data_IF_561492799565
#
_entry.id   IF_561492799565
#
_cell.length_a   1.000
_cell.length_b   1.000
_cell.length_c   1.000
_cell.angle_alpha   90.00
_cell.angle_beta   90.00
_cell.angle_gamma   90.00
#
_symmetry.space_group_name_H-M   'P 1'
#
loop_
_entity.id
_entity.type
_entity.pdbx_description
1 polymer ?
#
# COMPACT_ATOMS: atom_id res chain seq x y z
N UNK A 1 -44.41 -65.99 -3.77
CA UNK A 1 -45.50 -66.88 -2.81
C UNK A 1 -44.94 -67.58 -1.97
N UNK A 2 -45.23 -67.32 -0.79
CA UNK A 2 -45.85 -66.72 0.16
C UNK A 2 -44.74 -66.37 1.55
N UNK A 3 -45.56 -65.53 2.00
CA UNK A 3 -45.21 -64.96 3.79
C UNK A 3 -46.41 -65.54 4.74
N UNK A 4 -45.90 -66.11 6.03
CA UNK A 4 -45.98 -65.38 7.06
C UNK A 4 -45.31 -66.03 8.38
N UNK A 5 -45.15 -65.27 9.25
CA UNK A 5 -44.38 -65.05 10.47
C UNK A 5 -45.36 -66.05 11.57
N UNK A 6 -45.10 -66.06 12.45
CA UNK A 6 -45.51 -65.06 14.06
C UNK A 6 -44.29 -65.12 14.79
N UNK A 7 -44.45 -63.88 15.35
CA UNK A 7 -43.48 -63.91 17.06
C UNK A 7 -44.20 -64.34 18.50
N UNK A 8 -43.71 -64.45 19.25
CA UNK A 8 -43.58 -64.61 20.37
C UNK A 8 -42.55 -64.55 21.83
N UNK A 9 -43.08 -63.73 22.56
CA UNK A 9 -41.76 -64.03 24.12
C UNK A 9 -40.60 -63.19 24.30
N UNK A 10 -41.02 -61.98 24.88
CA UNK A 10 -40.35 -62.02 26.34
C UNK A 10 -40.39 -62.71 27.41
N UNK A 11 -39.61 -62.67 28.53
CA UNK A 11 -39.16 -61.55 29.18
C UNK A 11 -37.54 -61.48 29.96
N UNK A 12 -37.15 -59.74 29.71
CA UNK A 12 -36.29 -59.72 31.38
C UNK A 12 -35.82 -60.58 32.55
N UNK A 13 -34.34 -60.43 32.34
CA UNK A 13 -34.05 -59.16 33.21
C UNK A 13 -31.88 -59.68 33.54
N UNK A 14 -30.94 -59.44 33.27
CA UNK A 14 -29.78 -58.95 34.19
C UNK A 14 -29.53 -57.94 33.59
N UNK A 15 -29.64 -56.42 34.94
CA UNK A 15 -28.38 -55.75 34.82
C UNK A 15 -27.07 -55.82 35.61
N UNK A 16 -26.05 -56.03 34.72
CA UNK A 16 -24.64 -55.76 35.21
C UNK A 16 -24.46 -54.91 34.84
N UNK A 17 -24.22 -53.18 36.03
CA UNK A 17 -22.96 -52.12 35.89
C UNK A 17 -21.86 -52.32 36.69
N UNK A 18 -20.53 -52.55 36.01
CA UNK A 18 -19.85 -52.00 36.76
C UNK A 18 -18.10 -51.80 36.07
N UNK A 19 -17.93 -50.73 35.43
CA UNK A 19 -16.31 -50.19 35.29
C UNK A 19 -15.34 -50.34 34.28
N UNK A 20 -15.17 -49.10 33.70
CA UNK A 20 -13.79 -48.44 33.52
C UNK A 20 -13.35 -49.22 31.97
N UNK A 21 -13.54 -48.03 30.96
CA UNK A 21 -12.01 -47.72 30.77
C UNK A 21 -12.11 -46.23 29.72
N UNK A 22 -12.18 -45.18 30.45
CA UNK A 22 -11.85 -43.80 29.51
C UNK A 22 -10.13 -43.90 29.30
N UNK A 23 -10.18 -43.81 27.64
CA UNK A 23 -8.81 -43.32 27.14
C UNK A 23 -8.66 -42.82 26.28
N UNK A 24 -8.30 -41.44 26.25
CA UNK A 24 -7.45 -40.92 24.95
C UNK A 24 -8.07 -40.12 24.19
N UNK A 25 -9.06 -38.80 24.30
CA UNK A 25 -9.55 -38.08 23.70
C UNK A 25 -7.55 -37.37 24.23
N UNK A 26 -6.83 -36.86 23.40
CA UNK A 26 -5.76 -36.28 23.66
C UNK A 26 -6.06 -34.48 23.18
N UNK A 27 -6.48 -33.86 24.54
CA UNK A 27 -6.58 -32.47 24.54
C UNK A 27 -5.19 -31.91 24.30
N UNK A 28 -4.85 -31.57 23.09
CA UNK A 28 -3.58 -30.49 23.01
C UNK A 28 -4.19 -29.11 23.72
N UNK A 29 -4.22 -28.93 25.46
CA UNK A 29 -3.88 -27.69 25.81
C UNK A 29 -2.88 -27.43 25.57
N UNK A 30 -2.99 -26.36 24.34
CA UNK A 30 -1.74 -25.57 24.24
C UNK A 30 -1.56 -24.53 25.86
N UNK A 31 -0.90 -25.02 26.15
CA UNK A 31 -0.40 -23.66 27.36
C UNK A 31 0.14 -22.64 27.19
N UNK A 32 -0.89 -21.19 26.95
CA UNK A 32 -0.01 -19.99 26.89
C UNK A 32 0.96 -19.87 27.41
N UNK A 33 1.68 -19.73 27.20
CA UNK A 33 2.99 -19.15 27.27
C UNK A 33 3.21 -17.74 27.20
N UNK A 34 2.53 -16.88 28.25
CA UNK A 34 2.36 -15.21 28.31
C UNK A 34 3.71 -14.82 27.85
N UNK A 35 4.16 -14.58 26.90
CA UNK A 35 5.33 -13.33 26.49
C UNK A 35 4.65 -12.20 26.94
N UNK A 36 4.37 -11.79 28.40
CA UNK A 36 4.38 -10.64 29.12
C UNK A 36 5.89 -9.92 28.50
N UNK A 37 5.88 -9.34 27.22
CA UNK A 37 6.36 -8.42 26.87
C UNK A 37 5.44 -7.43 27.88
N UNK A 38 5.88 -6.82 28.79
CA UNK A 38 5.92 -5.95 29.99
C UNK A 38 6.15 -4.20 29.22
N UNK A 39 4.75 -4.03 28.58
CA UNK A 39 4.45 -2.51 28.83
C UNK A 39 3.19 -2.35 29.79
N UNK A 40 4.28 -2.10 30.87
CA UNK A 40 3.28 -1.62 31.68
C UNK A 40 3.08 0.23 31.34
N UNK A 41 2.16 0.30 32.01
CA UNK A 41 1.47 2.42 31.28
C UNK A 41 2.17 2.75 32.47
N UNK A 42 3.46 2.73 32.67
CA UNK A 42 4.08 3.99 33.28
C UNK A 42 3.63 5.58 33.00
N UNK A 43 2.87 5.73 33.47
CA UNK A 43 2.64 7.01 34.21
C UNK A 43 3.94 7.81 34.26
N UNK A 44 4.07 7.81 34.03
CA UNK A 44 5.76 8.73 34.74
C UNK A 44 5.67 10.11 35.08
N UNK A 45 5.48 10.40 36.11
CA UNK A 45 5.51 11.40 36.70
C UNK A 45 6.65 12.32 36.30
N UNK A 46 6.90 13.30 35.42
CA UNK A 46 8.62 13.97 34.89
C UNK A 46 8.86 14.48 36.10
N UNK A 47 9.70 13.85 37.01
CA UNK A 47 10.90 14.09 37.33
C UNK A 47 12.02 14.04 37.36
N UNK A 48 12.18 15.59 37.13
CA UNK A 48 13.76 15.61 36.20
C UNK A 48 15.19 14.59 36.63
N UNK A 49 15.66 13.77 35.35
CA UNK A 49 16.91 12.87 35.44
C UNK A 49 17.82 14.47 34.84
N UNK A 50 19.15 13.60 35.13
CA UNK A 50 20.23 14.38 33.98
C UNK A 50 20.34 14.07 32.68
N UNK A 51 20.16 14.60 31.83
CA UNK A 51 20.48 14.38 29.71
C UNK A 51 18.86 13.92 29.59
N UNK A 52 18.21 14.32 28.85
CA UNK A 52 16.82 14.15 28.61
C UNK A 52 16.92 13.00 27.53
N UNK A 53 16.77 11.30 27.67
CA UNK A 53 16.45 10.85 26.30
C UNK A 53 15.12 11.16 25.67
N UNK A 54 15.93 11.53 24.39
CA UNK A 54 14.91 11.59 23.14
C UNK A 54 13.58 10.88 23.20
N UNK A 55 12.55 10.82 22.83
CA UNK A 55 11.19 9.81 22.18
C UNK A 55 12.12 8.90 21.24
N UNK A 56 12.72 9.86 19.90
CA UNK A 56 13.50 8.90 19.11
C UNK A 56 14.82 8.03 19.70
N UNK A 57 15.50 8.44 20.53
CA UNK A 57 16.56 7.62 21.22
C UNK A 57 16.07 6.58 21.77
N UNK A 58 14.75 6.40 22.74
CA UNK A 58 13.98 5.03 23.25
C UNK A 58 13.67 4.49 22.20
N UNK A 59 12.86 4.98 21.27
CA UNK A 59 12.08 4.18 20.07
C UNK A 59 13.34 3.52 19.44
N UNK A 60 14.36 3.91 18.86
CA UNK A 60 16.01 3.56 18.01
C UNK A 60 16.52 2.66 18.96
N UNK A 61 17.32 2.82 20.35
CA UNK A 61 17.14 1.45 20.74
C UNK A 61 16.22 0.17 21.21
N UNK A 62 14.74 0.23 21.10
CA UNK A 62 14.01 -0.25 20.87
C UNK A 62 13.76 -0.69 19.25
N UNK A 63 14.50 -0.47 18.02
CA UNK A 63 14.41 -1.17 16.76
C UNK A 63 15.07 -2.12 16.66
N UNK A 64 16.10 -2.20 17.12
CA UNK A 64 16.90 -3.84 17.66
C UNK A 64 16.10 -5.19 17.65
N UNK A 65 14.88 -4.92 18.90
CA UNK A 65 14.40 -5.67 19.37
C UNK A 65 13.14 -6.45 18.48
N UNK A 66 12.79 -4.98 17.43
CA UNK A 66 11.66 -5.27 16.25
C UNK A 66 11.82 -6.04 15.22
N UNK A 67 12.24 -7.27 14.92
CA UNK A 67 13.07 -8.05 13.96
C UNK A 67 11.68 -8.20 12.60
N UNK A 68 11.96 -7.88 11.58
CA UNK A 68 11.29 -8.77 10.25
C UNK A 68 10.41 -9.96 10.55
N UNK A 69 11.54 -11.08 11.09
CA UNK A 69 10.40 -11.72 11.53
C UNK A 69 9.57 -12.05 12.85
N UNK A 70 9.51 -11.25 13.72
CA UNK A 70 8.62 -10.69 14.53
C UNK A 70 7.91 -9.97 14.32
N UNK A 71 7.55 -9.25 13.33
CA UNK A 71 6.53 -8.48 12.64
C UNK A 71 6.26 -9.10 11.27
N UNK A 72 6.88 -10.11 10.91
CA UNK A 72 6.16 -11.16 9.98
C UNK A 72 5.38 -12.21 10.63
N UNK A 73 5.73 -12.89 12.20
CA UNK A 73 5.48 -13.71 12.57
C UNK A 73 3.99 -12.75 13.33
N UNK A 74 3.97 -12.11 13.57
CA UNK A 74 2.80 -10.94 13.71
C UNK A 74 1.69 -10.97 12.99
N UNK A 75 2.30 -11.12 11.72
CA UNK A 75 1.11 -10.75 10.58
C UNK A 75 1.33 -12.31 9.76
N UNK A 76 1.65 -13.36 10.38
CA UNK A 76 1.70 -14.65 10.01
C UNK A 76 0.82 -15.12 10.66
N UNK A 77 0.21 -15.10 11.60
CA UNK A 77 -0.96 -15.47 12.58
C UNK A 77 -2.08 -15.42 12.03
N UNK A 78 -2.23 -13.91 11.57
CA UNK A 78 -3.20 -13.47 9.85
C UNK A 78 -3.36 -14.54 8.56
N UNK A 79 -2.48 -15.49 8.27
CA UNK A 79 -2.18 -16.03 7.06
C UNK A 79 -3.07 -17.47 7.22
N UNK A 80 -3.85 -17.56 8.47
CA UNK A 80 -4.53 -19.27 8.28
C UNK A 80 -5.99 -18.76 7.54
N UNK A 81 -6.30 -20.00 6.60
CA UNK A 81 -7.74 -20.44 6.49
C UNK A 81 -8.63 -20.48 7.64
N UNK A 82 -9.45 -19.53 7.54
CA UNK A 82 -10.44 -19.16 8.19
C UNK A 82 -10.49 -17.96 9.58
N UNK A 83 -9.29 -17.38 9.67
CA UNK A 83 -9.05 -15.93 10.24
C UNK A 83 -10.05 -14.89 9.40
N UNK A 84 -11.00 -14.76 9.95
CA UNK A 84 -12.09 -13.72 9.68
C UNK A 84 -11.41 -12.06 9.78
N UNK A 85 -11.56 -11.05 8.92
CA UNK A 85 -10.65 -9.86 8.87
C UNK A 85 -10.85 -9.33 10.02
N UNK A 86 -11.86 -9.11 11.02
CA UNK A 86 -12.39 -9.46 12.53
C UNK A 86 -11.40 -9.67 13.51
N UNK A 87 -10.24 -10.32 13.06
CA UNK A 87 -9.49 -11.23 14.48
C UNK A 87 -8.32 -10.39 14.20
N UNK A 88 -7.71 -10.09 13.13
CA UNK A 88 -6.65 -9.69 12.64
C UNK A 88 -6.56 -8.03 13.17
N UNK A 89 -7.68 -7.57 13.20
CA UNK A 89 -7.48 -5.80 13.35
C UNK A 89 -7.73 -6.32 14.86
N UNK A 90 -8.23 -6.85 15.94
CA UNK A 90 -8.07 -6.72 17.43
C UNK A 90 -7.07 -7.20 17.48
N UNK A 91 -6.05 -7.79 17.17
CA UNK A 91 -4.52 -8.53 17.15
C UNK A 91 -3.79 -6.81 16.97
N UNK A 92 -4.14 -6.09 15.78
CA UNK A 92 -3.55 -4.74 15.42
C UNK A 92 -3.59 -4.05 16.31
N UNK A 93 -5.18 -4.07 16.64
CA UNK A 93 -5.75 -2.66 17.87
C UNK A 93 -5.25 -3.05 18.98
N UNK A 94 -5.11 -4.25 19.65
CA UNK A 94 -3.76 -4.52 20.50
C UNK A 94 -2.66 -4.35 20.39
N UNK A 95 -2.14 -4.25 19.59
CA UNK A 95 -0.45 -3.52 19.35
C UNK A 95 -0.63 -1.65 18.87
N UNK A 96 -1.52 -1.48 19.16
CA UNK A 96 -1.52 0.31 19.02
C UNK A 96 -2.11 0.28 17.66
N UNK A 97 -2.32 -0.73 16.45
CA UNK A 97 -2.58 -0.33 14.86
C UNK A 97 -4.06 -0.44 14.37
N UNK A 98 -4.68 0.69 14.55
CA UNK A 98 -5.68 1.04 13.75
C UNK A 98 -5.62 1.71 12.59
N UNK A 99 -6.78 0.87 11.96
CA UNK A 99 -6.65 1.26 10.26
C UNK A 99 -6.74 2.85 9.83
N UNK A 100 -7.05 3.78 10.72
CA UNK A 100 -7.15 5.28 11.12
C UNK A 100 -5.54 5.78 11.20
N UNK A 101 -4.64 4.88 11.55
CA UNK A 101 -3.30 5.56 11.93
C UNK A 101 -2.65 5.97 10.34
N UNK A 102 -2.68 5.66 9.47
CA UNK A 102 -2.07 6.07 8.09
C UNK A 102 -2.74 6.76 6.87
N UNK A 103 -4.12 7.49 7.33
CA UNK A 103 -4.97 8.24 6.28
C UNK A 103 -5.84 8.71 6.67
N UNK A 104 -6.03 8.44 8.22
CA UNK A 104 -7.20 9.27 8.79
C UNK A 104 -8.25 8.18 8.81
N UNK A 105 -9.83 8.78 8.71
CA UNK A 105 -10.96 8.13 8.56
C UNK A 105 -11.05 7.41 7.40
N UNK A 106 -11.82 6.68 6.24
CA UNK A 106 -11.81 6.35 5.33
C UNK A 106 -13.25 7.46 4.66
N UNK A 107 -13.32 7.81 3.83
CA UNK A 107 -14.00 8.98 2.99
C UNK A 107 -15.24 7.96 2.37
N UNK A 108 -16.73 8.67 2.55
CA UNK A 108 -17.62 8.07 2.02
C UNK A 108 -17.74 7.12 0.79
N UNK A 109 -17.62 6.06 0.73
CA UNK A 109 -18.08 5.40 -0.62
C UNK A 109 -18.50 5.93 -1.59
N UNK A 110 -17.54 6.11 -2.94
CA UNK A 110 -18.20 6.72 -3.97
C UNK A 110 -19.48 6.03 -4.51
N UNK A 111 -20.42 6.57 -4.51
CA UNK A 111 -21.75 6.37 -5.33
C UNK A 111 -21.25 6.04 -6.75
N UNK A 112 -21.93 4.77 -7.31
CA UNK A 112 -21.48 4.94 -8.67
C UNK A 112 -23.00 5.66 -9.75
N UNK A 113 -22.47 6.11 -10.53
CA UNK A 113 -23.86 6.88 -11.09
C UNK A 113 -23.39 6.22 -12.53
N UNK A 114 -24.60 5.14 -13.07
CA UNK A 114 -24.77 4.57 -13.99
C UNK A 114 -25.20 5.75 -15.28
N UNK A 115 -25.86 6.98 -14.89
CA UNK A 115 -25.83 7.66 -16.30
C UNK A 115 -24.38 8.01 -16.55
N UNK A 116 -22.97 8.07 -16.25
CA UNK A 116 -21.92 8.18 -16.76
C UNK A 116 -21.36 6.78 -17.37
N UNK A 117 -21.55 7.04 -18.76
CA UNK A 117 -21.22 5.87 -19.89
C UNK A 117 -20.39 6.07 -20.90
N UNK A 118 -19.61 7.04 -21.28
CA UNK A 118 -18.60 7.61 -21.46
C UNK A 118 -17.51 8.44 -20.62
N UNK A 119 -16.03 7.56 -20.71
CA UNK A 119 -15.19 8.58 -20.21
C UNK A 119 -14.38 9.75 -20.94
N UNK A 120 -14.82 10.94 -20.45
CA UNK A 120 -14.30 11.61 -20.55
C UNK A 120 -14.15 12.81 -19.87
N UNK A 121 -13.43 14.16 -20.83
CA UNK A 121 -12.90 14.84 -19.76
C UNK A 121 -13.99 16.57 -20.03
N UNK A 122 -14.42 16.54 -18.40
CA UNK A 122 -15.82 17.27 -17.80
C UNK A 122 -15.21 18.58 -17.54
N UNK A 123 -14.93 19.15 -17.00
CA UNK A 123 -14.50 20.60 -16.70
C UNK A 123 -12.82 20.48 -15.50
N UNK A 124 -12.42 21.87 -15.57
CA UNK A 124 -11.28 22.29 -14.77
C UNK A 124 -11.97 22.76 -13.53
N UNK A 125 -11.95 21.87 -12.50
CA UNK A 125 -12.49 22.89 -11.37
C UNK A 125 -11.78 23.88 -10.58
N UNK A 126 -10.72 24.19 -10.72
CA UNK A 126 -9.87 24.90 -9.51
C UNK A 126 -8.76 25.21 -10.73
N UNK A 127 -8.50 26.48 -11.21
CA UNK A 127 -7.02 26.83 -12.00
C UNK A 127 -6.54 27.75 -10.83
N UNK A 128 -5.07 27.58 -10.13
CA UNK A 128 -4.57 28.88 -9.77
C UNK A 128 -2.65 28.70 -10.68
N UNK A 129 -2.79 29.56 -10.95
CA UNK A 129 -1.45 29.33 -11.68
C UNK A 129 -1.66 28.19 -13.09
N UNK A 130 -0.17 27.32 -12.98
CA UNK A 130 0.25 26.56 -13.62
C UNK A 130 -0.39 25.22 -12.68
N UNK A 131 -1.35 25.02 -11.50
CA UNK A 131 -2.18 23.98 -10.75
C UNK A 131 -3.24 24.46 -11.55
N UNK A 132 -3.52 22.57 -11.96
CA UNK A 132 -5.32 23.00 -12.46
C UNK A 132 -5.90 21.47 -11.87
N UNK A 133 -7.02 21.80 -10.93
CA UNK A 133 -7.92 20.29 -10.62
C UNK A 133 -9.10 20.19 -11.91
N UNK A 134 -8.84 18.97 -12.44
CA UNK A 134 -9.76 18.33 -13.34
C UNK A 134 -10.53 17.69 -13.08
N UNK A 135 -12.07 17.79 -13.45
CA UNK A 135 -12.98 16.41 -12.85
C UNK A 135 -12.68 15.81 -14.50
N UNK A 136 -12.77 14.39 -14.54
CA UNK A 136 -12.69 13.42 -15.90
C UNK A 136 -13.47 12.34 -15.24
N UNK A 137 -14.71 12.12 -16.27
CA UNK A 137 -16.23 11.06 -15.43
C UNK A 137 -14.95 9.71 -16.30
N UNK A 138 -15.01 9.04 -15.43
CA UNK A 138 -14.69 7.07 -15.97
C UNK A 138 -16.28 6.16 -16.41
N UNK A 139 -16.22 6.27 -17.35
CA UNK A 139 -17.33 4.98 -17.35
C UNK A 139 -16.71 3.76 -16.74
N UNK A 140 -15.82 3.12 -16.65
CA UNK A 140 -15.03 1.61 -16.25
C UNK A 140 -15.60 1.42 -14.52
N UNK A 141 -15.39 3.68 -13.81
CA UNK A 141 -15.73 3.25 -12.36
C UNK A 141 -16.83 4.13 -12.03
N UNK A 142 -18.04 4.40 -12.97
CA UNK A 142 -19.36 5.45 -13.16
C UNK A 142 -19.06 6.08 -12.42
N UNK A 143 -17.87 7.45 -12.08
CA UNK A 143 -17.75 8.60 -11.27
C UNK A 143 -16.88 8.81 -11.76
N UNK A 144 -16.97 9.90 -11.50
CA UNK A 144 -15.83 11.65 -11.58
C UNK A 144 -14.78 11.32 -10.81
N UNK A 145 -13.26 11.38 -11.79
CA UNK A 145 -12.55 11.56 -10.92
C UNK A 145 -12.05 12.13 -11.01
N UNK A 146 -11.80 13.02 -9.94
CA UNK A 146 -10.17 14.26 -9.98
C UNK A 146 -8.96 13.71 -10.32
N UNK A 147 -8.56 14.60 -11.46
CA UNK A 147 -7.02 14.63 -11.29
C UNK A 147 -6.48 16.15 -11.23
N UNK A 148 -4.94 15.96 -10.54
CA UNK A 148 -3.97 17.54 -10.16
C UNK A 148 -3.43 17.05 -11.53
N UNK A 149 -3.60 18.61 -12.04
CA UNK A 149 -2.47 18.95 -12.87
C UNK A 149 -1.33 19.93 -12.57
N UNK A 150 0.02 19.98 -12.72
CA UNK A 150 0.83 20.98 -12.40
C UNK A 150 1.78 21.07 -14.06
N UNK A 151 1.00 22.22 -14.93
CA UNK A 151 1.69 22.37 -16.44
C UNK A 151 3.38 22.47 -16.19
N UNK A 152 3.99 22.48 -17.14
CA UNK A 152 5.31 22.49 -17.49
C UNK A 152 5.42 24.17 -17.61
N UNK A 153 6.51 24.83 -17.41
CA UNK A 153 6.84 26.56 -17.88
C UNK A 153 6.46 26.60 -19.17
N UNK A 154 6.16 27.70 -19.66
CA UNK A 154 5.69 28.32 -21.06
C UNK A 154 4.92 27.60 -21.49
N UNK A 155 3.54 26.87 -20.55
CA UNK A 155 2.29 26.54 -21.21
C UNK A 155 2.72 25.03 -21.54
N UNK A 156 4.00 24.02 -21.49
CA UNK A 156 4.32 22.93 -22.05
C UNK A 156 4.05 21.96 -23.19
N UNK A 157 3.63 23.12 -24.01
CA UNK A 157 3.76 22.75 -25.30
C UNK A 157 4.82 21.15 -26.09
N UNK A 158 6.14 21.07 -25.44
CA UNK A 158 6.84 20.13 -25.87
C UNK A 158 7.30 19.39 -24.27
N UNK A 159 6.77 19.68 -23.71
CA UNK A 159 6.72 19.03 -22.15
C UNK A 159 6.86 17.49 -22.26
N UNK A 160 7.33 16.60 -21.33
CA UNK A 160 6.82 15.13 -21.33
C UNK A 160 5.97 14.85 -20.10
N UNK A 161 5.55 14.01 -20.01
CA UNK A 161 4.67 13.63 -18.45
C UNK A 161 5.24 13.14 -17.36
N UNK A 162 4.93 13.59 -16.23
CA UNK A 162 5.19 12.39 -14.89
C UNK A 162 3.69 12.30 -14.59
N UNK A 163 3.81 11.24 -14.49
CA UNK A 163 2.28 10.02 -13.50
C UNK A 163 2.82 10.12 -11.90
N UNK A 164 2.41 10.80 -11.45
CA UNK A 164 2.47 10.23 -9.60
C UNK A 164 1.04 10.04 -9.11
N UNK A 165 1.57 8.87 -8.16
CA UNK A 165 0.45 7.97 -7.81
C UNK A 165 0.80 7.99 -6.43
N UNK A 166 0.03 8.32 -5.78
CA UNK A 166 -0.09 8.91 -4.29
C UNK A 166 -0.44 7.55 -3.53
N UNK A 167 0.21 7.12 -1.98
CA UNK A 167 -0.04 6.36 -1.03
C UNK A 167 -1.54 5.93 -0.66
N UNK A 168 -1.58 5.65 0.33
CA UNK A 168 -2.34 4.98 0.60
C UNK A 168 -3.60 5.54 1.29
N UNK A 169 -2.91 7.15 1.41
CA UNK A 169 -4.60 8.17 1.70
C UNK A 169 -4.70 8.70 0.25
N UNK A 170 -4.50 9.00 -0.32
CA UNK A 170 -4.72 9.29 -1.73
C UNK A 170 -5.69 10.49 -1.75
N UNK A 171 -5.43 11.64 -0.95
CA UNK A 171 -5.93 12.96 -0.58
C UNK A 171 -6.42 13.63 -1.30
N UNK A 172 -7.24 14.67 -1.32
CA UNK A 172 -7.39 16.05 -1.88
C UNK A 172 -7.45 16.98 -1.39
N UNK A 173 -6.77 18.12 -1.85
CA UNK A 173 -5.09 17.91 -2.55
C UNK A 173 -4.62 16.51 -2.49
N UNK A 174 -3.80 16.21 -3.45
CA UNK A 174 -2.70 15.32 -3.04
C UNK A 174 -1.65 15.59 -2.08
N UNK A 175 -1.10 14.89 -1.57
CA UNK A 175 -0.05 14.91 -1.12
C UNK A 175 1.29 15.48 -1.58
N UNK A 176 1.74 15.12 -2.91
CA UNK A 176 2.03 15.69 -3.23
C UNK A 176 2.11 17.29 -3.31
N UNK A 177 0.98 17.90 -3.72
CA UNK A 177 1.00 19.07 -3.88
C UNK A 177 0.86 19.96 -2.93
N UNK A 178 0.38 19.47 -1.60
CA UNK A 178 0.33 19.58 0.04
C UNK A 178 2.03 19.46 0.34
N UNK A 179 2.98 19.05 -0.24
CA UNK A 179 4.52 18.96 0.41
C UNK A 179 5.53 19.23 -0.73
N UNK A 180 4.93 20.35 -1.60
CA UNK A 180 6.18 21.06 -2.58
C UNK A 180 5.90 20.68 -3.72
N UNK A 181 5.35 19.86 -4.56
CA UNK A 181 5.53 19.56 -5.83
C UNK A 181 5.50 21.04 -6.46
N UNK A 182 4.91 21.79 -6.45
CA UNK A 182 4.40 22.88 -6.96
C UNK A 182 6.05 23.81 -7.01
N UNK A 183 6.39 23.38 -6.03
CA UNK A 183 7.91 24.26 -5.74
C UNK A 183 9.02 23.42 -6.35
N UNK A 184 9.22 22.00 -5.97
CA UNK A 184 10.14 21.06 -6.45
C UNK A 184 9.79 21.11 -8.31
N UNK A 185 9.07 21.02 -8.94
CA UNK A 185 9.12 21.15 -10.53
C UNK A 185 8.82 22.54 -10.79
N UNK A 186 8.95 23.61 -10.11
CA UNK A 186 9.01 24.63 -10.55
C UNK A 186 9.47 25.57 -11.81
N UNK A 187 10.90 24.95 -12.06
CA UNK A 187 11.46 25.14 -13.31
C UNK A 187 11.95 23.83 -13.97
N UNK A 188 11.13 22.53 -13.64
CA UNK A 188 11.27 21.10 -14.47
C UNK A 188 10.52 21.65 -15.83
N UNK A 189 10.80 21.01 -16.52
CA UNK A 189 10.14 21.41 -18.11
C UNK A 189 9.47 19.99 -18.01
N UNK A 190 8.39 19.33 -17.34
CA UNK A 190 7.82 18.41 -17.27
C UNK A 190 5.92 18.76 -16.24
N UNK A 191 5.23 18.19 -17.56
CA UNK A 191 3.57 18.42 -16.90
C UNK A 191 3.49 17.07 -15.69
N UNK A 192 3.39 17.38 -14.40
CA UNK A 192 2.29 16.87 -13.76
C UNK A 192 1.59 16.08 -14.14
N UNK A 193 0.83 15.14 -13.54
CA UNK A 193 -0.36 14.69 -13.72
C UNK A 193 -0.56 13.69 -12.37
N UNK A 194 -1.68 13.54 -11.42
CA UNK A 194 -1.57 13.08 -10.72
C UNK A 194 -3.15 13.00 -10.08
N UNK A 195 -3.30 11.84 -10.79
CA UNK A 195 -5.00 11.50 -10.20
C UNK A 195 -4.82 11.38 -8.93
N UNK A 196 -6.57 11.39 -8.68
CA UNK A 196 -6.58 11.32 -6.89
C UNK A 196 -7.70 10.35 -6.60
N UNK A 197 -8.03 10.49 -5.12
CA UNK A 197 -8.95 9.82 -4.54
C UNK A 197 -9.16 7.97 -4.91
N UNK A 198 -7.65 7.43 -5.21
CA UNK A 198 -7.49 5.82 -5.45
C UNK A 198 -7.22 5.89 -3.83
N UNK A 199 -7.63 6.14 -2.39
CA UNK A 199 -7.40 5.53 -1.71
C UNK A 199 -7.46 3.52 -1.13
N UNK A 200 -6.69 2.88 -0.76
CA UNK A 200 -6.53 2.21 -0.51
C UNK A 200 -6.82 1.03 -1.76
N UNK A 201 -6.66 1.51 -3.34
CA UNK A 201 -7.00 1.05 -4.34
C UNK A 201 -5.59 0.03 -4.65
N UNK A 202 -4.67 0.18 -4.45
CA UNK A 202 -3.61 -0.27 -4.89
C UNK A 202 -3.18 0.07 -6.56
N UNK A 203 -3.85 1.08 -7.06
CA UNK A 203 -4.00 2.02 -8.16
C UNK A 203 -4.22 0.62 -9.04
N UNK A 204 -4.55 -0.50 -9.02
CA UNK A 204 -5.13 -1.67 -9.83
C UNK A 204 -6.56 -2.18 -10.40
N UNK A 205 -7.30 -2.84 -11.01
CA UNK A 205 -8.41 -3.02 -11.65
C UNK A 205 -8.87 -4.18 -10.91
N UNK A 206 -9.88 -3.98 -9.85
CA UNK A 206 -10.14 -4.75 -8.56
C UNK A 206 -11.53 -6.06 -9.96
N UNK A 207 -11.80 -7.00 -9.21
CA UNK A 207 -12.29 -8.59 -9.27
C UNK A 207 -13.79 -8.09 -9.06
N UNK A 208 -13.98 -7.57 -8.04
CA UNK A 208 -16.12 -6.95 -7.95
C UNK A 208 -15.51 -5.71 -7.34
N UNK A 209 -16.71 -5.11 -7.43
CA UNK A 209 -17.48 -3.85 -6.39
C UNK A 209 -16.87 -3.76 -5.39
N UNK A 210 -16.48 -3.13 -4.28
CA UNK A 210 -15.93 -2.75 -3.11
C UNK A 210 -17.29 -1.94 -2.33
N UNK A 211 -17.97 -2.80 -1.13
CA UNK A 211 -18.96 -1.74 -0.64
C UNK A 211 -18.31 -0.18 0.28
N UNK A 212 -16.88 -0.44 -0.23
CA UNK A 212 -16.28 0.92 0.85
C UNK A 212 -15.92 1.77 -0.37
N UNK A 213 -14.75 0.65 -1.35
CA UNK A 213 -13.94 1.60 -2.18
C UNK A 213 -14.72 1.78 -3.63
N UNK A 214 -15.99 1.21 -3.90
CA UNK A 214 -16.85 1.07 -4.89
C UNK A 214 -16.56 0.41 -6.19
N UNK A 215 -16.38 0.71 -7.22
CA UNK A 215 -16.13 0.01 -8.69
C UNK A 215 -14.62 0.54 -8.93
N UNK A 216 -13.37 -0.25 -8.80
CA UNK A 216 -12.15 0.46 -8.83
C UNK A 216 -11.32 -0.15 -10.00
N UNK A 217 -11.29 0.65 -10.98
CA UNK A 217 -10.67 0.28 -12.26
C UNK A 217 -9.32 1.42 -12.81
N UNK A 218 -8.74 1.38 -11.88
CA UNK A 218 -7.82 2.46 -11.64
C UNK A 218 -6.58 2.19 -12.51
N UNK A 219 -6.11 1.37 -12.60
CA UNK A 219 -4.99 0.70 -13.90
C UNK A 219 -5.37 0.75 -15.21
N UNK A 220 -6.62 0.54 -15.29
CA UNK A 220 -7.43 0.64 -16.92
C UNK A 220 -7.35 1.98 -16.46
N UNK A 221 -8.10 3.26 -15.85
CA UNK A 221 -8.30 4.34 -15.89
C UNK A 221 -6.62 4.91 -16.50
N UNK A 222 -5.84 4.77 -15.79
CA UNK A 222 -4.45 5.77 -15.32
C UNK A 222 -3.64 5.33 -16.79
N UNK A 223 -3.86 4.14 -17.57
CA UNK A 223 -2.87 3.56 -18.52
C UNK A 223 -3.69 3.59 -19.79
N UNK A 224 -4.78 3.54 -20.06
CA UNK A 224 -5.92 3.51 -21.41
C UNK A 224 -6.32 5.34 -21.24
N UNK A 225 -6.98 5.41 -20.27
CA UNK A 225 -8.04 6.64 -20.27
C UNK A 225 -7.59 7.99 -20.39
N UNK A 226 -6.48 8.31 -19.05
CA UNK A 226 -5.96 9.15 -18.99
C UNK A 226 -5.20 10.03 -19.91
N UNK A 227 -4.21 8.83 -20.37
CA UNK A 227 -3.30 9.51 -21.29
C UNK A 227 -3.79 10.11 -22.26
N UNK A 228 -4.85 9.36 -22.86
CA UNK A 228 -6.00 9.81 -24.34
C UNK A 228 -6.54 10.84 -23.97
N UNK A 229 -7.36 11.42 -22.70
CA UNK A 229 -7.69 12.18 -22.17
C UNK A 229 -6.90 13.61 -22.11
N UNK A 230 -5.80 13.42 -20.97
CA UNK A 230 -5.23 14.67 -20.46
C UNK A 230 -4.13 14.96 -21.54
N UNK A 231 -2.89 14.17 -22.21
CA UNK A 231 -1.88 14.44 -22.62
C UNK A 231 -1.97 15.48 -24.05
N UNK A 232 -3.08 15.30 -25.12
CA UNK A 232 -3.25 16.38 -25.85
C UNK A 232 -4.12 17.21 -25.85
N UNK A 233 -4.20 18.00 -24.47
CA UNK A 233 -5.04 19.00 -23.72
C UNK A 233 -3.53 19.73 -23.07
N UNK A 234 -2.55 19.29 -23.05
CA UNK A 234 -1.27 19.83 -22.36
C UNK A 234 0.23 20.06 -23.43
N UNK A 235 0.81 18.57 -24.15
CA UNK A 235 1.53 18.51 -24.43
C UNK A 235 1.35 17.57 -26.08
N UNK A 236 2.15 17.94 -27.33
CA UNK A 236 2.75 17.12 -28.15
C UNK A 236 3.35 15.92 -28.14
N UNK A 237 4.54 16.14 -27.12
CA UNK A 237 5.42 15.27 -26.59
C UNK A 237 4.06 14.25 -26.24
N UNK A 238 4.75 12.98 -26.13
CA UNK A 238 4.08 11.63 -25.51
C UNK A 238 4.97 10.33 -24.82
N UNK A 239 6.54 11.33 -24.86
CA UNK A 239 7.24 10.25 -23.55
C UNK A 239 6.57 10.97 -21.66
N UNK A 240 6.56 9.76 -21.50
CA UNK A 240 6.27 9.69 -19.87
C UNK A 240 7.14 8.62 -18.86
N UNK A 241 7.32 8.90 -17.81
CA UNK A 241 7.35 8.75 -16.67
C UNK A 241 6.71 8.16 -15.65
N UNK A 242 6.23 7.37 -14.74
CA UNK A 242 5.23 7.10 -13.79
C UNK A 242 6.57 6.93 -12.65
N UNK A 243 5.66 7.41 -11.26
CA UNK A 243 6.33 7.88 -9.77
C UNK A 243 5.61 7.33 -9.09
N UNK A 244 5.46 7.18 -7.55
CA UNK A 244 4.48 6.76 -6.20
C UNK A 244 5.52 6.90 -5.41
N UNK A 245 5.08 7.24 -4.49
CA UNK A 245 5.48 6.57 -3.01
C UNK A 245 4.38 5.82 -2.26
N UNK A 246 4.99 4.49 -1.18
CA UNK A 246 4.32 3.57 -0.60
C UNK A 246 3.50 2.76 -1.39
N UNK A 247 2.18 2.73 -1.54
CA UNK A 247 1.49 2.18 -2.18
C UNK A 247 1.42 2.43 -3.79
N UNK A 248 1.54 3.79 -3.89
CA UNK A 248 1.67 4.17 -5.26
C UNK A 248 3.17 4.23 -5.59
N UNK A 249 4.19 4.00 -4.55
CA UNK A 249 5.90 3.20 -5.31
C UNK A 249 5.03 1.82 -5.82
N UNK A 250 4.58 0.88 -5.17
CA UNK A 250 4.66 -0.47 -5.74
C UNK A 250 3.78 -0.51 -7.09
N UNK A 251 2.42 0.13 -6.78
CA UNK A 251 1.22 0.59 -7.46
C UNK A 251 2.17 0.92 -9.65
N UNK A 252 3.19 1.90 -8.97
CA UNK A 252 4.09 2.90 -10.41
C UNK A 252 4.96 1.89 -10.87
N UNK A 253 5.58 0.61 -10.48
CA UNK A 253 6.48 -0.19 -10.76
C UNK A 253 5.45 -1.46 -11.33
N UNK A 254 4.39 -2.07 -10.78
CA UNK A 254 3.58 -3.03 -11.14
C UNK A 254 2.82 -2.35 -12.20
N UNK A 255 2.62 -1.57 -12.46
CA UNK A 255 1.97 -0.92 -14.06
C UNK A 255 2.98 -0.71 -15.27
N UNK A 256 4.74 -0.55 -14.80
CA UNK A 256 5.15 -0.34 -15.73
C UNK A 256 5.95 -2.10 -16.32
N UNK A 257 5.78 -2.59 -15.30
CA UNK A 257 6.02 -4.56 -15.67
C UNK A 257 4.57 -4.93 -16.57
N UNK A 258 3.17 -4.37 -15.99
CA UNK A 258 2.09 -4.68 -17.10
C UNK A 258 2.08 -4.47 -17.99
N UNK A 259 2.46 -2.88 -18.18
CA UNK A 259 2.84 -1.77 -19.37
C UNK A 259 3.71 -1.22 -20.29
N UNK A 260 4.87 -2.41 -20.61
CA UNK A 260 6.34 -2.68 -20.52
C UNK A 260 6.27 -1.22 -21.63
N UNK A 261 5.44 -0.73 -22.55
CA UNK A 261 5.76 0.30 -23.71
C UNK A 261 5.12 1.46 -23.37
N UNK A 262 4.52 1.37 -22.33
CA UNK A 262 3.80 3.21 -21.87
C UNK A 262 4.77 4.01 -21.09
N UNK A 263 5.59 3.58 -20.20
CA UNK A 263 6.28 4.29 -19.26
C UNK A 263 8.05 4.29 -19.50
N UNK A 264 9.14 4.90 -20.07
CA UNK A 264 10.44 5.05 -20.31
C UNK A 264 10.96 5.15 -19.24
N UNK A 265 10.55 6.11 -18.01
CA UNK A 265 10.79 5.59 -16.60
C UNK A 265 10.16 5.67 -15.80
N UNK A 266 10.43 4.81 -14.30
CA UNK A 266 9.91 4.80 -13.42
C UNK A 266 10.51 4.49 -11.97
N UNK A 267 10.07 5.73 -11.48
CA UNK A 267 10.43 5.50 -9.62
C UNK A 267 9.27 5.20 -8.76
N UNK A 268 10.04 4.73 -7.56
CA UNK A 268 9.14 4.22 -6.06
C UNK A 268 10.06 5.10 -5.01
N UNK A 269 9.11 5.59 -4.24
CA UNK A 269 9.78 5.68 -2.82
C UNK A 269 9.23 5.05 -1.45
N UNK A 270 9.96 4.60 -0.63
CA UNK A 270 9.36 3.65 0.36
C UNK A 270 8.25 2.91 0.04
N UNK A 271 8.52 1.60 -1.49
CA UNK A 271 7.38 1.03 -1.46
C UNK A 271 7.36 -0.04 -1.14
N UNK A 272 6.76 -0.98 -1.69
CA UNK A 272 7.15 -2.92 -1.64
C UNK A 272 6.25 -3.10 -3.34
N UNK A 273 7.28 -4.22 -3.99
CA UNK A 273 7.31 -4.52 -4.60
C UNK A 273 7.19 -6.04 -5.10
N UNK A 274 6.80 -6.85 -4.27
CA UNK A 274 6.51 -8.23 -4.55
C UNK A 274 5.03 -8.54 -3.93
N UNK A 275 4.77 -9.46 -4.27
CA UNK A 275 3.31 -10.43 -3.52
C UNK A 275 3.81 -11.50 -2.91
N UNK A 276 5.15 -11.51 -2.82
CA UNK A 276 5.01 -12.82 -1.36
C UNK A 276 4.57 -12.50 0.13
N UNK A 277 5.49 -13.07 1.01
CA UNK A 277 4.60 -13.09 2.51
C UNK A 277 4.43 -12.09 2.84
N UNK A 278 5.76 -11.43 2.95
CA UNK A 278 5.77 -9.56 3.73
C UNK A 278 4.37 -8.52 2.68
N UNK A 279 4.77 -8.85 0.99
CA UNK A 279 3.84 -8.29 0.27
C UNK A 279 2.04 -7.96 0.47
N UNK A 280 2.08 -9.47 0.37
CA UNK A 280 0.31 -9.90 0.85
C UNK A 280 0.34 -9.21 1.81
N UNK A 281 1.03 -9.45 2.89
CA UNK A 281 0.77 -8.54 4.12
C UNK A 281 0.35 -7.00 3.93
N UNK A 282 2.03 -5.97 3.15
CA UNK A 282 1.71 -4.96 3.76
C UNK A 282 0.56 -4.49 2.26
N UNK A 283 -0.18 -5.34 1.14
CA UNK A 283 -0.98 -5.11 0.62
C UNK A 283 -2.32 -5.55 1.74
N UNK A 284 -2.76 -6.12 2.04
CA UNK A 284 -3.54 -6.48 3.04
C UNK A 284 -3.73 -5.41 3.95
N UNK A 285 -2.63 -4.60 4.44
CA UNK A 285 -2.84 -3.79 5.55
C UNK A 285 -2.96 -2.40 4.75
N UNK A 286 -2.17 -2.21 3.44
CA UNK A 286 -3.28 -0.73 2.79
C UNK A 286 -4.76 -0.49 2.36
N UNK A 287 -4.76 -2.03 2.00
CA UNK A 287 -6.64 -2.30 1.45
C UNK A 287 -7.38 -2.38 2.22
N UNK A 288 -7.18 -3.13 3.62
CA UNK A 288 -8.35 -3.03 4.88
C UNK A 288 -8.33 -1.82 5.88
N UNK A 289 -6.85 -1.04 5.64
CA UNK A 289 -6.92 0.45 6.77
C UNK A 289 -7.74 1.19 6.17
N UNK A 290 -8.79 1.21 4.99
CA UNK A 290 -9.36 2.00 4.43
C UNK A 290 -10.98 0.94 4.06
N UNK A 291 -11.31 0.34 5.04
CA UNK A 291 -12.09 -0.80 5.52
C UNK A 291 -12.71 -1.70 4.32
N UNK A 292 -11.79 -1.52 3.19
CA UNK A 292 -11.97 -2.62 2.00
C UNK A 292 -11.77 -3.82 2.14
N UNK A 293 -12.25 -4.61 1.45
CA UNK A 293 -12.04 -6.34 1.28
C UNK A 293 -11.14 -6.30 0.31
N UNK A 294 -9.82 -7.13 1.08
CA UNK A 294 -8.72 -7.69 0.23
C UNK A 294 -9.21 -8.48 -1.11
N UNK A 295 -10.11 -9.42 -0.80
CA UNK A 295 -10.59 -10.71 -1.96
C UNK A 295 -10.94 -10.06 -2.73
N UNK A 296 -11.79 -8.48 -2.70
CA UNK A 296 -12.59 -8.05 -3.54
C UNK A 296 -11.50 -7.77 -4.86
N UNK A 297 -10.48 -7.26 -4.51
CA UNK A 297 -9.21 -7.08 -5.62
C UNK A 297 -9.15 -7.86 -6.50
N UNK A 298 -7.73 -8.54 -5.35
CA UNK A 298 -7.45 -9.76 -6.54
C UNK A 298 -7.70 -11.60 -6.01
N UNK A 299 -9.09 -11.74 -5.60
CA UNK A 299 -9.11 -12.77 -5.10
C UNK A 299 -8.45 -13.30 -3.56
N UNK A 300 -8.09 -14.52 -3.17
CA UNK A 300 -7.43 -14.77 -2.50
C UNK A 300 -5.63 -14.87 -3.02
N UNK A 301 -5.22 -14.38 -1.94
CA UNK A 301 -3.26 -14.57 -2.55
C UNK A 301 -3.04 -15.39 -2.41
N UNK A 302 -2.28 -15.36 -3.53
CA UNK A 302 -1.25 -16.69 -4.30
C UNK A 302 -1.81 -17.37 -5.37
N UNK A 303 -2.62 -16.67 -5.40
CA UNK A 303 -3.53 -16.72 -7.25
C UNK A 303 -2.84 -15.98 -8.82
N UNK A 304 -3.16 -16.44 -9.74
CA UNK A 304 -2.98 -15.46 -11.14
C UNK A 304 -2.73 -14.00 -10.85
N UNK A 305 -3.86 -13.73 -10.29
CA UNK A 305 -3.74 -12.50 -10.09
C UNK A 305 -3.07 -11.77 -9.07
N UNK A 306 -2.76 -11.92 -8.32
CA UNK A 306 -1.18 -11.60 -7.44
C UNK A 306 -0.22 -11.98 -8.04
N UNK A 307 0.37 -12.97 -8.78
CA UNK A 307 1.77 -13.24 -9.51
C UNK A 307 1.37 -12.07 -10.74
N UNK A 308 0.77 -12.08 -11.49
CA UNK A 308 0.65 -10.47 -12.21
C UNK A 308 0.44 -9.21 -11.97
N UNK A 309 0.53 -8.87 -10.26
CA UNK A 309 0.60 -7.35 -10.14
C UNK A 309 2.25 -7.54 -8.97
N UNK A 310 2.95 -8.53 -9.26
CA UNK A 310 4.20 -9.00 -7.99
C UNK A 310 4.96 -8.39 -9.48
N UNK A 311 5.59 -6.99 -9.14
CA UNK A 311 6.49 -6.34 -10.00
C UNK A 311 7.97 -7.12 -9.98
N UNK A 312 8.38 -8.24 -9.19
CA UNK A 312 9.55 -9.20 -9.00
C UNK A 312 9.56 -10.11 -9.62
N UNK A 313 8.44 -10.65 -10.04
CA UNK A 313 8.00 -11.69 -10.81
C UNK A 313 8.08 -11.00 -12.27
N UNK A 314 7.73 -10.10 -12.39
CA UNK A 314 7.83 -9.72 -13.42
C UNK A 314 8.52 -8.78 -14.51
N UNK A 315 9.63 -8.86 -13.43
CA UNK A 315 10.68 -7.72 -13.46
C UNK A 315 11.63 -7.58 -14.87
N UNK A 316 11.46 -8.56 -15.56
CA UNK A 316 12.11 -8.63 -16.91
C UNK A 316 11.33 -7.49 -18.06
N UNK A 317 10.44 -7.21 -17.28
CA UNK A 317 9.52 -6.47 -18.30
C UNK A 317 10.22 -4.98 -18.45
N UNK A 318 10.99 -4.45 -17.02
CA UNK A 318 11.67 -3.53 -16.85
C UNK A 318 12.73 -2.98 -17.42
N UNK A 319 13.00 -3.65 -18.34
CA UNK A 319 14.37 -3.49 -19.46
C UNK A 319 14.40 -3.06 -20.21
N UNK A 320 15.41 -1.69 -20.36
CA UNK A 320 15.63 -0.25 -21.71
C UNK A 320 14.44 0.93 -20.24
N UNK A 321 14.27 0.81 -19.49
CA UNK A 321 14.12 1.62 -18.34
C UNK A 321 15.25 2.50 -17.41
N UNK A 322 14.51 3.58 -17.58
CA UNK A 322 15.28 4.32 -16.14
C UNK A 322 14.52 4.12 -15.05
N UNK A 323 15.43 3.59 -14.16
CA UNK A 323 14.88 3.28 -12.60
C UNK A 323 15.32 3.73 -11.76
N UNK A 324 14.57 4.35 -10.61
CA UNK A 324 14.97 4.52 -9.06
C UNK A 324 14.28 3.87 -8.40
N UNK A 325 14.40 3.49 -7.13
CA UNK A 325 13.50 2.76 -5.83
C UNK A 325 14.20 3.53 -4.41
N UNK A 326 13.62 4.05 -3.74
CA UNK A 326 14.42 4.47 -2.42
C UNK A 326 14.06 3.58 -1.46
N UNK A 327 14.33 3.21 -0.54
CA UNK A 327 13.50 3.47 1.32
C UNK A 327 14.92 3.74 2.22
N UNK A 328 14.14 4.09 3.23
CA UNK A 328 15.35 4.30 4.55
C UNK A 328 15.04 2.90 5.78
N UNK A 329 16.27 3.06 7.04
CA UNK A 329 15.88 2.18 8.03
C UNK A 329 15.35 2.21 9.02
N UNK A 330 14.11 3.26 9.07
CA UNK A 330 13.14 3.29 9.86
C UNK A 330 14.15 3.55 10.99
N UNK A 331 15.01 3.94 10.62
CA UNK A 331 15.86 4.75 12.30
C UNK A 331 15.11 6.40 12.31
N UNK A 332 14.38 7.14 12.92
CA UNK A 332 14.23 8.79 13.69
C UNK A 332 15.06 9.21 13.76
N UNK A 333 15.01 10.29 13.00
CA UNK A 333 16.03 11.43 13.26
C UNK A 333 15.55 12.84 14.20
N UNK A 334 16.24 13.34 14.75
CA UNK A 334 15.90 14.57 15.96
C UNK A 334 14.84 15.28 15.03
N UNK A 335 13.29 15.31 15.77
CA UNK A 335 12.83 16.14 15.50
C UNK A 335 11.35 15.40 14.27
N UNK A 336 11.60 14.61 14.34
CA UNK A 336 10.78 12.90 13.92
C UNK A 336 9.83 12.78 14.93
N UNK A 337 9.43 12.96 15.80
CA UNK A 337 8.48 12.92 17.06
C UNK A 337 7.83 13.83 16.98
N UNK A 338 8.01 14.87 16.50
CA UNK A 338 7.05 16.39 16.50
C UNK A 338 6.62 16.14 15.14
N UNK A 339 7.10 15.59 13.77
CA UNK A 339 6.30 15.95 12.53
C UNK A 339 5.58 14.59 13.15
N UNK A 340 5.44 13.60 13.77
CA UNK A 340 4.20 12.71 13.78
C UNK A 340 3.37 13.19 14.79
N UNK A 341 3.56 14.34 14.98
CA UNK A 341 2.20 15.22 16.17
C UNK A 341 2.71 14.33 17.63
N UNK A 342 3.62 13.77 17.92
CA UNK A 342 3.87 13.17 19.29
C UNK A 342 3.19 12.19 19.30
N UNK A 343 2.53 11.81 18.38
CA UNK A 343 1.40 10.53 17.92
C UNK A 343 2.48 9.28 18.50
N UNK A 344 2.49 8.77 19.59
CA UNK A 344 3.30 7.44 19.55
C UNK A 344 2.95 5.90 18.70
N UNK A 345 1.76 6.26 18.34
CA UNK A 345 1.37 4.53 17.77
C UNK A 345 1.73 5.27 16.19
N UNK A 346 1.39 6.19 15.40
CA UNK A 346 2.03 6.53 14.26
C UNK A 346 3.51 7.17 14.17
N UNK A 347 3.95 7.15 15.22
CA UNK A 347 5.60 7.06 14.73
C UNK A 347 5.98 5.75 14.95
N UNK A 348 5.46 4.96 15.65
CA UNK A 348 6.25 3.25 15.88
C UNK A 348 5.86 3.04 14.41
N UNK A 349 4.25 3.16 14.00
CA UNK A 349 4.13 2.27 12.87
C UNK A 349 4.57 3.06 11.65
N UNK A 350 4.76 4.15 11.57
CA UNK A 350 5.90 4.49 10.76
C UNK A 350 7.11 3.76 10.44
N UNK A 351 7.78 3.72 11.20
CA UNK A 351 9.57 3.29 11.67
C UNK A 351 9.27 1.59 11.28
N UNK A 352 7.71 1.07 11.52
CA UNK A 352 7.91 -0.41 11.40
C UNK A 352 7.50 -0.41 9.49
N UNK A 353 6.39 -0.14 9.24
CA UNK A 353 6.75 0.47 7.57
C UNK A 353 7.61 0.54 7.39
N UNK A 354 8.23 1.66 7.68
CA UNK A 354 9.67 1.92 6.31
C UNK A 354 10.70 0.92 6.75
N UNK A 355 10.88 0.19 7.84
CA UNK A 355 11.77 -1.22 7.88
C UNK A 355 11.04 -2.28 6.65
N UNK A 356 10.12 -2.45 6.68
CA UNK A 356 8.97 -3.43 6.18
C UNK A 356 9.54 -3.08 4.34
N UNK A 357 9.26 -1.89 4.35
CA UNK A 357 9.66 -1.11 2.90
C UNK A 357 11.18 -1.65 2.44
N UNK A 358 12.04 -1.16 3.20
CA UNK A 358 13.33 -0.96 3.39
C UNK A 358 13.64 -2.84 2.99
N UNK A 359 13.16 -3.85 3.45
CA UNK A 359 13.40 -5.24 2.78
C UNK A 359 12.82 -5.52 1.94
N UNK A 360 11.80 -4.67 0.83
CA UNK A 360 11.33 -4.80 0.33
C UNK A 360 11.82 -3.99 -1.38
N UNK A 361 12.84 -2.93 -1.01
CA UNK A 361 13.85 -2.47 -1.51
C UNK A 361 14.95 -3.10 -2.02
N UNK A 362 15.35 -4.01 -0.79
CA UNK A 362 16.51 -4.66 -0.84
C UNK A 362 16.17 -5.91 -2.04
N UNK A 363 14.80 -6.51 -1.74
CA UNK A 363 14.48 -7.55 -2.95
C UNK A 363 14.53 -7.17 -4.30
N UNK A 364 13.76 -6.11 -4.09
CA UNK A 364 13.98 -5.39 -5.71
C UNK A 364 15.72 -5.26 -5.82
N UNK A 365 16.11 -4.73 -5.63
CA UNK A 365 17.62 -4.55 -5.39
C UNK A 365 18.46 -6.18 -5.88
N UNK A 366 18.25 -6.48 -5.63
CA UNK A 366 18.81 -8.13 -5.68
C UNK A 366 17.96 -8.71 -6.68
N UNK A 367 16.91 -8.53 -7.21
CA UNK A 367 16.23 -9.08 -8.52
C UNK A 367 16.80 -8.21 -10.15
N UNK A 368 16.52 -7.01 -9.16
CA UNK A 368 17.42 -6.54 -10.68
C UNK A 368 18.50 -6.46 -11.01
N UNK A 369 19.53 -6.82 -9.94
CA UNK A 369 21.01 -7.13 -10.04
C UNK A 369 21.11 -7.98 -10.79
N UNK A 370 20.34 -9.72 -10.02
CA UNK A 370 20.16 -10.89 -10.84
C UNK A 370 20.10 -10.92 -12.41
N UNK A 371 19.26 -9.85 -12.45
CA UNK A 371 18.36 -10.24 -13.99
C UNK A 371 19.53 -9.25 -14.58
N UNK A 372 20.38 -8.47 -15.09
CA UNK A 372 21.90 -7.39 -14.78
C UNK A 372 20.51 -6.22 -15.58
N UNK A 373 19.75 -5.98 -15.19
CA UNK A 373 18.76 -4.24 -15.01
C UNK A 373 19.45 -3.52 -14.60
N UNK A 374 19.72 -2.33 -14.70
CA UNK A 374 20.33 -1.24 -14.22
C UNK A 374 19.37 -0.22 -14.04
N UNK A 375 19.79 0.00 -12.65
CA UNK A 375 18.87 0.69 -11.77
C UNK A 375 19.88 1.57 -10.62
N UNK A 376 19.05 2.57 -10.43
CA UNK A 376 20.10 3.43 -9.41
C UNK A 376 18.72 2.88 -8.30
N UNK A 377 19.39 2.85 -7.07
CA UNK A 377 18.83 2.22 -5.83
C UNK A 377 19.36 2.93 -4.35
N UNK A 378 18.36 3.65 -4.29
CA UNK A 378 19.45 4.53 -2.78
C UNK A 378 18.41 4.01 -1.58
N UNK A 379 19.55 3.65 -0.71
CA UNK A 379 19.27 2.75 0.43
C UNK A 379 19.87 3.85 1.77
N UNK A 380 18.88 4.66 1.93
CA UNK A 380 19.31 5.84 3.20
C UNK A 380 19.10 5.21 4.72
N UNK A 381 20.35 5.49 5.42
CA UNK A 381 20.83 4.87 7.02
C UNK A 381 19.92 5.33 7.76
N UNK A 382 18.98 6.33 7.74
CA UNK A 382 17.52 7.04 8.46
C UNK A 382 17.11 7.63 7.78
N UNK A 383 15.50 7.39 8.33
CA UNK A 383 14.29 7.89 7.91
C UNK A 383 12.95 7.44 8.10
N UNK A 384 11.78 7.69 7.99
CA UNK A 384 10.70 7.36 8.65
C UNK A 384 9.78 7.13 7.46
N UNK A 385 8.33 6.63 7.50
CA UNK A 385 7.53 6.02 6.68
C UNK A 385 6.60 7.52 5.93
N UNK A 386 7.29 8.65 6.23
CA UNK A 386 5.82 9.98 6.24
C UNK A 386 6.74 10.62 4.80
N UNK A 387 5.65 12.30 4.71
CA UNK A 387 6.04 12.98 3.46
C UNK A 387 6.93 13.82 3.98
N UNK A 388 7.23 13.74 5.03
CA UNK A 388 8.83 14.65 5.37
C UNK A 388 10.32 13.79 4.97
N UNK A 389 10.12 12.69 4.58
CA UNK A 389 10.96 11.93 3.81
C UNK A 389 10.69 12.02 2.14
N UNK A 390 9.15 11.39 1.71
CA UNK A 390 8.80 11.12 0.89
C UNK A 390 9.41 12.87 -0.22
N UNK A 391 9.11 13.47 0.09
CA UNK A 391 9.63 15.00 -0.12
C UNK A 391 10.86 15.10 -0.71
N UNK A 392 11.50 14.89 0.08
CA UNK A 392 12.73 15.19 0.22
C UNK A 392 13.21 13.98 -0.97
N UNK A 393 12.83 12.86 -1.42
CA UNK A 393 13.59 12.06 -2.39
C UNK A 393 12.68 12.28 -3.44
N UNK A 394 11.54 12.75 -4.04
CA UNK A 394 10.89 13.15 -4.95
C UNK A 394 11.87 13.69 -6.34
N UNK A 395 12.27 15.07 -5.79
CA UNK A 395 13.13 15.68 -6.87
C UNK A 395 14.49 14.65 -7.19
N UNK A 396 14.91 13.94 -5.98
CA UNK A 396 16.14 12.45 -6.23
C UNK A 396 15.78 11.78 -7.50
N UNK A 397 14.99 11.06 -7.52
CA UNK A 397 13.93 10.31 -8.17
C UNK A 397 14.15 10.49 -9.93
N UNK A 398 13.46 12.14 -9.46
CA UNK A 398 13.03 12.15 -10.59
C UNK A 398 14.07 12.69 -11.43
N UNK A 399 15.36 13.53 -10.75
CA UNK A 399 16.58 13.93 -11.38
C UNK A 399 17.11 12.31 -11.79
N UNK A 400 17.24 11.38 -11.63
CA UNK A 400 17.85 10.20 -11.73
C UNK A 400 17.05 9.44 -13.21
N UNK A 401 16.14 9.73 -13.00
CA UNK A 401 14.84 9.30 -14.17
C UNK A 401 14.75 10.29 -15.38
N UNK A 402 14.63 11.48 -15.46
CA UNK A 402 14.10 12.52 -16.17
C UNK A 402 14.79 12.32 -18.04
N UNK A 403 15.97 11.92 -17.72
CA UNK A 403 16.34 11.91 -19.34
C UNK A 403 15.92 10.28 -20.06
N UNK A 404 14.91 9.26 -19.53
CA UNK A 404 14.39 9.00 -20.43
C UNK A 404 13.25 9.13 -20.73
N UNK A 405 13.33 10.38 -20.56
CA UNK A 405 11.48 11.25 -21.49
C UNK A 405 12.39 12.37 -22.32
N UNK A 406 13.69 12.83 -22.30
CA UNK A 406 14.30 13.61 -23.17
C UNK A 406 15.12 14.97 -22.61
N UNK A 407 15.11 15.15 -20.80
CA UNK A 407 15.42 15.87 -20.13
C UNK A 407 16.63 15.59 -19.89
#
# INVERSE_FOLDING_TARGET
MTVPAPVAAEPSTRRVSAAHRAGRALLATATAAALSVGLVPASAQAQGLPGSISPEQIANDALGTISPESLSQLLYFGNLPGSSGSSMMNIAHRLGFSPNMFAGPPPPSPQPNPNIRETKFVEVLEKDGRYERWLIDSADMQRGITVEVFRAPGGGAGAPFLYLLDGVGSELPSGFMQWGAAAQFADQNVNLIIPTGGQGSMWSDWNAPDPVLGISKWETFITRDLPKIAEPRLSANTNRAIGGISMGAGAAVTIATRHPDLYNGVFGVSGCYSTDALGQILTRYTVESRGATLTNMWGEPGNEQWAAHDALINAGNLRGKAIYLSSSTGVANPGDWEAYNNDAANFVAGMALEQATDRCTWDADRRLRQLGIPARIDHLPTGMHNWSYYSRQIPVAWNAIKHSVGL
#
